data_IF_335821524136
#
_entry.id   IF_335821524136
#
_cell.length_a   1.000
_cell.length_b   1.000
_cell.length_c   1.000
_cell.angle_alpha   90.00
_cell.angle_beta   90.00
_cell.angle_gamma   90.00
#
_symmetry.space_group_name_H-M   'P 1'
#
loop_
_entity.id
_entity.type
_entity.pdbx_description
1 polymer ?
#
# COMPACT_ATOMS: atom_id res chain seq x y z
N UNK A 1 11.29 17.21 -9.67
CA UNK A 1 12.28 18.18 -9.69
C UNK A 1 14.05 17.74 -9.76
N UNK A 2 14.38 16.63 -9.79
CA UNK A 2 15.69 16.67 -9.95
C UNK A 2 15.80 15.45 -11.10
N UNK A 3 14.65 15.01 -11.97
CA UNK A 3 14.78 14.50 -13.29
C UNK A 3 14.59 16.20 -14.13
N UNK A 4 14.08 17.26 -13.71
CA UNK A 4 14.06 18.14 -14.40
C UNK A 4 15.79 19.19 -15.00
N UNK A 5 16.25 19.22 -13.59
CA UNK A 5 17.88 19.33 -13.11
C UNK A 5 18.42 18.99 -14.41
N UNK A 6 18.54 17.48 -14.12
CA UNK A 6 19.48 16.36 -14.98
C UNK A 6 18.98 16.98 -16.55
N UNK A 7 18.00 16.78 -16.58
CA UNK A 7 17.30 17.39 -18.27
C UNK A 7 18.32 18.42 -18.85
N UNK A 8 18.23 19.97 -17.70
CA UNK A 8 18.59 20.91 -18.26
C UNK A 8 20.06 20.96 -18.10
N UNK A 9 20.57 19.95 -17.06
CA UNK A 9 22.42 19.81 -17.05
C UNK A 9 22.69 18.86 -18.46
N UNK A 10 21.94 18.18 -18.92
CA UNK A 10 22.19 16.97 -19.64
C UNK A 10 22.18 18.01 -21.32
N UNK A 11 21.99 19.21 -21.26
CA UNK A 11 22.00 20.20 -22.54
C UNK A 11 24.12 20.81 -22.63
N UNK A 12 24.28 21.06 -20.88
CA UNK A 12 25.82 21.05 -20.97
C UNK A 12 26.67 20.27 -21.23
N UNK A 13 26.70 18.66 -20.24
CA UNK A 13 27.14 17.77 -20.38
C UNK A 13 26.20 16.52 -20.61
N UNK A 14 26.69 15.51 -21.52
CA UNK A 14 25.73 14.47 -21.48
C UNK A 14 25.44 13.36 -21.09
N UNK A 15 26.38 13.34 -20.04
CA UNK A 15 26.47 12.38 -18.72
C UNK A 15 25.24 12.58 -17.83
N UNK A 16 24.84 13.56 -17.82
CA UNK A 16 23.78 13.85 -17.14
C UNK A 16 22.22 12.69 -18.26
N UNK A 17 22.42 12.41 -19.18
CA UNK A 17 21.21 12.20 -19.63
C UNK A 17 20.95 10.66 -19.04
N UNK A 18 21.63 10.10 -18.19
CA UNK A 18 21.29 8.88 -17.68
C UNK A 18 20.74 8.41 -16.45
N UNK A 19 20.03 10.03 -15.98
CA UNK A 19 18.93 10.89 -15.35
C UNK A 19 17.26 10.20 -16.42
N UNK A 20 17.81 10.53 -16.83
CA UNK A 20 16.47 10.25 -18.04
C UNK A 20 16.05 8.41 -18.13
N UNK A 21 16.72 7.97 -18.05
CA UNK A 21 17.06 6.00 -17.74
C UNK A 21 15.58 5.80 -16.43
N UNK A 22 14.37 5.61 -17.09
CA UNK A 22 12.87 5.02 -16.36
C UNK A 22 14.32 3.99 -15.29
N UNK A 23 15.08 3.35 -15.49
CA UNK A 23 14.79 1.82 -14.69
C UNK A 23 16.09 2.70 -13.12
N UNK A 24 17.14 3.57 -13.90
CA UNK A 24 18.00 4.62 -12.80
C UNK A 24 17.14 5.26 -12.14
N UNK A 25 16.30 6.24 -12.44
CA UNK A 25 15.28 6.69 -11.68
C UNK A 25 14.42 5.90 -10.51
N UNK A 26 13.83 4.65 -11.09
CA UNK A 26 13.65 3.46 -10.35
C UNK A 26 14.09 3.16 -9.33
N UNK A 27 15.79 3.14 -9.43
CA UNK A 27 16.60 2.35 -7.84
C UNK A 27 16.75 3.49 -7.17
N UNK A 28 17.17 5.28 -7.54
CA UNK A 28 17.34 6.58 -7.15
C UNK A 28 16.21 6.56 -6.28
N UNK A 29 15.07 5.88 -6.76
CA UNK A 29 13.96 6.39 -6.01
C UNK A 29 13.30 5.29 -5.05
N UNK A 30 13.75 4.03 -4.95
CA UNK A 30 14.04 3.40 -4.14
C UNK A 30 15.56 4.05 -2.65
N UNK A 31 16.24 4.24 -3.26
CA UNK A 31 17.79 4.38 -2.38
C UNK A 31 17.32 5.87 -1.50
N UNK A 32 16.80 6.46 -2.16
CA UNK A 32 16.38 7.85 -1.56
C UNK A 32 15.02 7.94 -0.47
N UNK A 33 14.52 7.11 -0.88
CA UNK A 33 13.53 6.59 0.20
C UNK A 33 13.85 6.12 1.59
N UNK A 34 14.90 5.32 1.08
CA UNK A 34 15.18 4.15 1.92
C UNK A 34 16.13 4.86 3.12
N UNK A 35 17.04 5.58 2.33
CA UNK A 35 18.09 6.63 2.74
C UNK A 35 17.55 7.60 3.85
N UNK A 36 16.53 8.45 3.16
CA UNK A 36 15.40 9.29 4.15
C UNK A 36 14.67 9.09 5.35
N UNK A 37 14.02 7.38 4.96
CA UNK A 37 13.77 6.79 6.42
C UNK A 37 14.65 6.76 7.30
N UNK A 38 15.79 5.91 7.03
CA UNK A 38 16.73 5.61 7.98
C UNK A 38 17.66 6.89 8.68
N UNK A 39 17.59 8.13 7.94
CA UNK A 39 18.44 9.33 8.29
C UNK A 39 17.31 10.03 9.37
N UNK A 40 16.19 10.21 8.62
CA UNK A 40 15.02 10.90 9.62
C UNK A 40 14.50 10.00 10.33
N UNK A 41 14.29 8.60 10.14
CA UNK A 41 13.11 7.94 11.11
C UNK A 41 13.62 8.01 13.03
N UNK A 42 14.80 7.95 13.37
CA UNK A 42 15.66 8.30 14.75
C UNK A 42 14.46 9.87 14.86
N UNK A 43 14.81 10.92 14.35
CA UNK A 43 14.14 12.08 15.06
C UNK A 43 12.87 11.98 14.97
N UNK A 44 11.84 11.14 13.96
CA UNK A 44 10.20 11.07 13.87
C UNK A 44 9.90 9.89 15.19
N UNK A 45 10.83 9.43 15.37
CA UNK A 45 10.40 8.80 16.60
C UNK A 45 10.30 9.46 17.52
N UNK A 46 11.56 10.05 17.92
CA UNK A 46 11.40 10.80 19.53
C UNK A 46 10.44 12.08 19.60
N UNK A 47 10.36 12.48 18.37
CA UNK A 47 9.33 13.55 18.14
C UNK A 47 8.20 12.77 18.64
N UNK A 48 7.44 11.83 18.33
CA UNK A 48 5.95 11.01 18.21
C UNK A 48 6.26 10.62 19.80
N UNK A 49 7.28 10.15 20.22
CA UNK A 49 7.17 9.74 21.72
C UNK A 49 6.96 10.80 22.87
N UNK A 50 7.98 11.82 22.72
CA UNK A 50 7.49 13.00 23.45
C UNK A 50 5.89 13.41 23.16
N UNK A 51 5.40 13.50 22.52
CA UNK A 51 3.84 13.60 21.86
C UNK A 51 3.04 12.60 22.40
N UNK A 52 3.28 11.35 22.85
CA UNK A 52 2.51 10.25 22.89
C UNK A 52 2.25 9.75 24.22
N UNK A 53 3.37 10.72 25.20
CA UNK A 53 3.43 10.42 26.74
C UNK A 53 1.87 10.36 27.34
N UNK A 54 1.41 8.90 27.91
CA UNK A 54 0.00 8.71 28.64
C UNK A 54 -0.76 7.80 27.59
N UNK A 55 -0.54 7.59 26.41
CA UNK A 55 -1.81 6.82 25.89
C UNK A 55 -2.97 6.39 26.55
N UNK A 56 -3.92 6.35 26.26
CA UNK A 56 -4.89 5.08 27.01
C UNK A 56 -4.58 3.68 26.53
N UNK A 57 -4.34 2.87 27.58
CA UNK A 57 -4.92 1.45 27.00
C UNK A 57 -5.82 0.62 26.27
N UNK A 58 -6.03 -0.05 25.66
CA UNK A 58 -6.77 -1.04 25.04
C UNK A 58 -7.04 -2.23 25.48
N UNK A 59 -8.20 -2.60 26.18
CA UNK A 59 -8.52 -3.82 26.56
C UNK A 59 -8.77 -4.95 26.07
N UNK A 60 -8.92 -4.60 24.86
CA UNK A 60 -9.71 -5.95 23.90
C UNK A 60 -9.01 -6.41 22.98
N UNK A 61 -7.54 -6.85 23.45
CA UNK A 61 -6.07 -7.33 22.67
C UNK A 61 -5.48 -8.34 23.30
N UNK A 62 -4.79 -9.33 22.75
CA UNK A 62 -4.42 -10.27 23.24
C UNK A 62 -3.24 -10.31 24.47
N UNK A 63 -2.75 -10.45 25.29
CA UNK A 63 -1.96 -10.42 26.70
C UNK A 63 -0.65 -9.76 26.16
N UNK A 64 -0.29 -10.26 24.90
CA UNK A 64 1.07 -10.24 24.47
C UNK A 64 1.11 -8.68 24.02
N UNK A 65 -0.07 -8.06 23.65
CA UNK A 65 0.18 -6.60 23.71
C UNK A 65 0.44 -5.72 24.76
N UNK A 66 0.47 -5.89 26.15
CA UNK A 66 0.23 -5.41 27.25
C UNK A 66 1.73 -4.79 27.07
N UNK A 67 2.69 -5.92 26.74
CA UNK A 67 4.07 -5.56 26.90
C UNK A 67 4.58 -4.32 26.08
N UNK A 68 4.29 -4.44 24.80
CA UNK A 68 3.81 -3.07 23.49
C UNK A 68 3.88 -1.66 24.02
N UNK A 69 3.51 -1.10 25.66
CA UNK A 69 2.91 -0.23 26.32
C UNK A 69 4.18 0.91 25.80
N UNK A 70 4.11 2.10 25.26
CA UNK A 70 5.02 2.79 24.90
C UNK A 70 5.91 3.18 24.10
N UNK A 71 5.11 2.55 22.92
CA UNK A 71 5.64 2.10 21.99
C UNK A 71 4.88 3.38 21.09
N UNK A 72 5.45 4.17 19.93
CA UNK A 72 4.29 5.61 19.13
C UNK A 72 4.12 5.29 18.43
N UNK A 73 3.52 5.32 17.85
CA UNK A 73 1.61 5.41 16.37
C UNK A 73 1.97 6.33 15.69
N UNK A 74 1.59 6.37 14.61
CA UNK A 74 1.35 7.65 13.54
C UNK A 74 3.40 7.45 12.94
N UNK A 75 3.87 6.22 12.67
CA UNK A 75 4.97 6.01 11.91
C UNK A 75 4.86 6.15 10.63
N UNK A 76 3.25 5.70 9.85
CA UNK A 76 3.46 5.99 8.53
C UNK A 76 3.79 7.63 8.29
N UNK A 77 2.87 8.23 9.09
CA UNK A 77 4.07 9.97 8.17
C UNK A 77 5.17 9.62 7.57
N UNK A 78 6.46 9.03 8.18
CA UNK A 78 7.51 9.03 7.96
C UNK A 78 7.45 8.09 6.54
N UNK A 79 6.67 7.37 6.51
CA UNK A 79 6.72 6.33 5.52
C UNK A 79 6.05 7.21 3.93
N UNK A 80 5.10 8.08 4.25
CA UNK A 80 4.61 9.35 3.33
C UNK A 80 5.27 10.68 2.94
N UNK A 81 6.03 10.96 3.85
CA UNK A 81 7.06 11.85 3.20
C UNK A 81 8.38 11.26 2.53
N UNK A 82 8.57 9.81 2.67
CA UNK A 82 9.96 9.44 2.57
C UNK A 82 9.47 9.09 0.96
N UNK A 83 8.11 8.30 0.49
CA UNK A 83 7.63 8.27 -0.53
C UNK A 83 7.01 9.45 -1.22
N UNK A 84 6.62 10.32 -0.70
CA UNK A 84 6.77 11.87 -1.85
C UNK A 84 7.24 12.46 -2.38
N UNK A 85 9.00 12.90 -1.05
CA UNK A 85 9.65 13.43 -1.37
C UNK A 85 10.48 12.97 -2.66
N UNK A 86 10.91 11.50 -2.23
CA UNK A 86 11.47 10.28 -3.61
C UNK A 86 11.00 10.81 -4.77
N UNK A 87 9.42 10.47 -4.61
CA UNK A 87 8.40 10.82 -6.05
C UNK A 87 8.71 11.98 -6.43
N UNK A 88 8.77 13.30 -6.39
CA UNK A 88 8.46 14.27 -6.48
C UNK A 88 10.16 14.31 -7.35
N UNK A 89 10.92 14.36 -6.89
CA UNK A 89 12.43 14.10 -6.72
C UNK A 89 12.30 13.31 -8.43
N UNK A 90 11.75 12.02 -8.88
CA UNK A 90 13.00 11.51 -9.63
C UNK A 90 11.80 11.04 -10.36
N UNK A 91 9.91 11.32 -10.23
CA UNK A 91 9.12 11.09 -11.25
C UNK A 91 9.44 12.26 -12.14
N UNK A 92 8.52 11.75 -13.23
CA UNK A 92 8.02 12.55 -14.16
C UNK A 92 6.45 13.24 -13.26
N UNK A 93 6.71 14.53 -13.17
CA UNK A 93 5.67 15.56 -12.85
C UNK A 93 4.50 15.75 -13.90
N UNK A 94 5.17 15.75 -15.10
CA UNK A 94 4.05 15.69 -16.18
C UNK A 94 2.91 15.28 -16.10
N UNK A 95 3.40 13.16 -15.68
CA UNK A 95 2.40 12.21 -15.51
C UNK A 95 1.56 11.93 -14.56
N UNK A 96 0.07 12.24 -15.16
CA UNK A 96 -1.12 12.66 -14.19
C UNK A 96 -1.42 10.86 -13.51
N UNK A 97 -0.50 9.92 -13.84
CA UNK A 97 -0.82 8.56 -12.60
C UNK A 97 -0.34 8.84 -11.62
N UNK A 98 0.90 9.30 -11.72
CA UNK A 98 2.07 9.65 -10.47
C UNK A 98 1.09 10.60 -9.39
N UNK A 99 0.31 11.46 -10.35
CA UNK A 99 -0.41 12.51 -9.48
C UNK A 99 -1.96 11.75 -8.59
N UNK A 100 -2.35 10.94 -9.51
CA UNK A 100 -3.43 10.39 -9.09
C UNK A 100 -3.23 9.54 -7.73
N UNK A 101 -1.69 8.65 -8.08
CA UNK A 101 -1.03 7.32 -7.24
C UNK A 101 -0.79 8.60 -5.37
N UNK A 102 -0.17 9.69 -5.83
CA UNK A 102 0.56 10.34 -4.64
C UNK A 102 -0.85 11.14 -4.07
N UNK A 103 -1.92 11.44 -4.74
CA UNK A 103 -3.49 12.19 -4.09
C UNK A 103 -4.32 10.99 -3.73
N UNK A 104 -4.09 10.13 -3.92
CA UNK A 104 -4.99 8.87 -3.43
C UNK A 104 -4.11 8.26 -1.91
N UNK A 105 -2.58 8.27 -2.01
CA UNK A 105 -2.55 7.99 -0.58
C UNK A 105 -2.28 9.46 0.43
N UNK A 106 -2.25 10.21 -0.45
CA UNK A 106 -2.34 11.49 0.55
C UNK A 106 -3.46 11.47 1.45
N UNK A 107 -4.50 11.22 0.73
CA UNK A 107 -5.70 11.95 0.89
C UNK A 107 -6.23 11.08 2.07
N UNK A 108 -5.72 9.27 1.43
CA UNK A 108 -6.40 8.47 2.78
C UNK A 108 -5.01 8.41 3.82
N UNK A 109 -3.89 8.82 3.87
CA UNK A 109 -3.17 9.46 4.66
C UNK A 109 -3.25 10.57 6.05
N UNK A 110 -4.38 11.28 4.97
CA UNK A 110 -4.87 12.32 5.61
C UNK A 110 -6.29 11.95 6.64
N UNK A 111 -6.35 10.85 6.22
CA UNK A 111 -7.83 10.38 7.05
C UNK A 111 -7.18 9.69 8.06
N UNK A 112 -6.28 8.82 8.41
CA UNK A 112 -5.50 8.08 9.12
C UNK A 112 -4.88 8.80 9.77
N UNK A 113 -4.40 10.44 9.14
CA UNK A 113 -4.02 10.91 10.56
C UNK A 113 -4.83 12.04 10.89
N UNK A 114 -6.22 12.35 10.53
CA UNK A 114 -7.11 12.98 11.44
C UNK A 114 -7.46 11.34 12.62
N UNK A 115 -7.50 10.53 12.22
CA UNK A 115 -8.24 9.47 13.15
C UNK A 115 -6.57 8.94 14.29
N UNK A 116 -5.28 8.64 13.77
CA UNK A 116 -4.57 8.68 15.02
C UNK A 116 -4.43 10.10 15.45
N UNK A 117 -4.33 10.94 15.19
CA UNK A 117 -4.32 12.36 16.22
C UNK A 117 -5.51 12.74 17.15
N UNK A 118 -6.36 12.08 16.74
CA UNK A 118 -7.80 11.89 17.54
C UNK A 118 -7.69 10.81 18.87
N UNK A 119 -7.04 10.01 18.33
CA UNK A 119 -6.88 8.55 19.23
C UNK A 119 -5.53 8.90 20.57
N UNK A 120 -4.57 9.89 20.32
CA UNK A 120 -3.46 10.51 20.68
C UNK A 120 -3.78 11.75 21.66
N UNK A 121 -4.25 12.82 21.16
CA UNK A 121 -4.13 13.83 21.61
C UNK A 121 -6.12 14.20 22.22
N UNK A 122 -6.74 13.40 21.90
CA UNK A 122 -8.08 13.73 22.43
C UNK A 122 -7.87 12.28 23.76
N UNK A 123 -7.28 11.39 23.75
CA UNK A 123 -7.17 10.67 24.59
C UNK A 123 -8.58 9.56 24.66
N UNK A 124 -8.86 9.85 23.59
CA UNK A 124 -10.26 9.02 23.05
C UNK A 124 -10.00 7.46 22.02
N UNK A 125 -9.98 6.04 22.95
CA UNK A 125 -9.56 5.24 22.45
C UNK A 125 -10.53 4.61 21.16
N UNK A 126 -11.57 5.43 20.71
CA UNK A 126 -12.24 5.19 19.53
C UNK A 126 -11.82 5.70 18.16
N UNK A 127 -10.90 6.94 18.68
CA UNK A 127 -10.57 7.87 17.29
C UNK A 127 -11.80 8.42 16.38
N UNK A 128 -11.69 8.30 14.98
CA UNK A 128 -12.55 8.99 13.88
C UNK A 128 -14.03 7.57 14.17
N UNK A 129 -15.35 7.95 14.23
CA UNK A 129 -16.72 7.14 14.09
C UNK A 129 -16.17 6.55 12.70
N UNK A 130 -16.79 5.18 12.88
CA UNK A 130 -16.40 3.96 11.49
C UNK A 130 -17.04 5.00 10.21
N UNK A 131 -18.13 5.09 10.26
CA UNK A 131 -19.08 6.03 9.55
C UNK A 131 -18.34 7.29 8.90
N UNK A 132 -17.58 8.29 9.66
CA UNK A 132 -16.99 9.37 9.41
C UNK A 132 -15.75 8.99 8.26
N UNK A 133 -15.14 8.08 9.11
CA UNK A 133 -13.74 7.26 8.22
C UNK A 133 -14.04 6.83 6.71
N UNK A 134 -14.85 5.51 7.22
CA UNK A 134 -15.55 5.08 5.39
C UNK A 134 -15.76 6.26 4.99
N UNK A 135 -16.68 7.48 5.32
CA UNK A 135 -17.41 8.35 3.88
C UNK A 135 -16.20 8.99 3.64
N UNK A 136 -14.89 9.32 4.26
CA UNK A 136 -13.75 10.02 4.14
C UNK A 136 -13.02 9.08 2.57
N UNK A 137 -12.77 8.05 2.89
CA UNK A 137 -12.35 6.62 2.29
C UNK A 137 -13.05 6.75 1.06
N UNK A 138 -14.46 6.84 0.77
CA UNK A 138 -15.30 6.90 -0.04
C UNK A 138 -15.19 7.94 -1.10
N UNK A 139 -15.41 8.98 -0.81
CA UNK A 139 -14.89 10.06 -1.21
C UNK A 139 -13.63 10.86 -1.62
N UNK A 140 -12.58 9.84 -1.49
CA UNK A 140 -11.14 9.89 -2.16
C UNK A 140 -11.21 9.15 -3.17
N UNK A 141 -12.01 7.83 -2.95
CA UNK A 141 -11.62 6.23 -3.33
C UNK A 141 -12.69 6.78 -4.79
N UNK A 142 -14.13 7.22 -4.82
CA UNK A 142 -15.35 7.77 -6.05
C UNK A 142 -14.62 8.74 -7.10
N UNK A 143 -13.99 9.69 -6.17
CA UNK A 143 -12.94 10.67 -7.19
C UNK A 143 -11.78 10.22 -7.81
N UNK A 144 -11.06 9.73 -7.14
CA UNK A 144 -10.31 8.79 -7.89
C UNK A 144 -10.56 7.99 -9.39
N UNK A 145 -11.77 7.45 -8.93
CA UNK A 145 -12.37 6.07 -9.53
C UNK A 145 -13.26 6.83 -11.14
N UNK A 146 -13.46 8.56 -10.99
CA UNK A 146 -14.26 9.20 -11.68
C UNK A 146 -12.82 9.59 -12.67
N UNK A 147 -12.28 10.07 -12.15
CA UNK A 147 -11.32 10.77 -12.61
C UNK A 147 -10.42 9.88 -13.71
N UNK A 148 -10.29 8.38 -13.24
CA UNK A 148 -9.54 7.48 -14.13
C UNK A 148 -10.53 6.85 -14.96
N UNK A 149 -11.59 6.97 -14.82
CA UNK A 149 -12.56 6.66 -15.82
C UNK A 149 -12.60 7.74 -17.22
N UNK A 150 -12.54 9.29 -16.28
CA UNK A 150 -12.54 10.18 -17.68
C UNK A 150 -11.41 10.65 -18.21
N UNK A 151 -10.33 10.10 -17.83
CA UNK A 151 -9.21 10.25 -18.89
C UNK A 151 -8.76 9.15 -19.71
N UNK A 152 -9.11 7.71 -19.30
CA UNK A 152 -8.97 6.68 -20.36
C UNK A 152 -9.36 6.80 -21.51
N UNK A 153 -8.25 6.76 -22.53
CA UNK A 153 -8.70 7.04 -23.98
C UNK A 153 -9.24 5.82 -24.58
N UNK A 154 -9.10 4.76 -24.38
CA UNK A 154 -9.16 3.33 -24.98
C UNK A 154 -9.65 2.61 -24.38
N UNK A 155 -10.49 1.52 -24.45
CA UNK A 155 -11.54 0.96 -23.95
C UNK A 155 -10.63 -0.53 -23.16
N UNK A 156 -9.25 -0.80 -23.62
CA UNK A 156 -8.63 -1.27 -22.98
C UNK A 156 -8.34 -1.20 -21.29
N UNK A 157 -8.29 0.48 -21.02
CA UNK A 157 -8.23 1.38 -19.57
C UNK A 157 -9.40 1.08 -18.87
N UNK A 158 -10.14 0.67 -19.30
CA UNK A 158 -12.04 0.27 -18.88
C UNK A 158 -12.35 -0.91 -18.68
N UNK A 159 -11.47 -2.33 -19.44
CA UNK A 159 -11.95 -3.17 -19.62
C UNK A 159 -11.08 -4.16 -18.54
N UNK A 160 -12.34 -5.53 -17.88
CA UNK A 160 -11.09 -6.00 -16.90
C UNK A 160 -10.21 -7.41 -17.58
N UNK A 161 -9.67 -7.69 -16.84
CA UNK A 161 -8.16 -8.73 -17.29
C UNK A 161 -8.92 -10.10 -16.51
N UNK A 162 -9.32 -11.02 -16.67
CA UNK A 162 -8.71 -12.32 -15.76
C UNK A 162 -7.59 -12.68 -15.97
N UNK A 163 -7.03 -13.15 -14.95
CA UNK A 163 -5.66 -13.65 -15.30
C UNK A 163 -5.93 -14.91 -15.86
N UNK A 164 -4.83 -15.48 -16.42
CA UNK A 164 -4.82 -17.13 -16.94
C UNK A 164 -5.50 -17.70 -17.57
N UNK A 165 -6.22 -16.46 -18.65
CA UNK A 165 -7.46 -16.29 -19.57
C UNK A 165 -7.49 -15.28 -20.54
N UNK A 166 -6.42 -15.58 -21.75
CA UNK A 166 -6.46 -14.92 -23.15
C UNK A 166 -7.49 -13.41 -23.50
N UNK A 167 -8.41 -14.14 -23.66
CA UNK A 167 -9.36 -13.82 -24.39
C UNK A 167 -10.48 -13.35 -23.58
N UNK A 168 -10.63 -13.56 -21.99
CA UNK A 168 -11.77 -13.24 -21.38
C UNK A 168 -11.14 -11.54 -21.08
N UNK A 169 -11.55 -10.85 -21.54
CA UNK A 169 -11.85 -9.48 -21.70
C UNK A 169 -12.87 -8.52 -21.82
N UNK A 170 -13.43 -8.14 -20.18
CA UNK A 170 -14.99 -8.19 -19.61
C UNK A 170 -14.63 -6.38 -19.55
N UNK A 171 -16.01 -5.89 -20.67
CA UNK A 171 -16.00 -4.17 -20.72
C UNK A 171 -16.41 -4.04 -19.67
N UNK A 172 -16.37 -2.67 -18.87
CA UNK A 172 -16.89 -2.96 -17.28
C UNK A 172 -18.18 -1.52 -18.01
N UNK A 173 -17.51 -0.77 -18.88
CA UNK A 173 -18.10 0.75 -18.82
C UNK A 173 -18.39 1.32 -17.44
N UNK A 174 -19.30 1.65 -17.17
CA UNK A 174 -19.43 2.40 -15.65
C UNK A 174 -19.12 1.85 -14.43
N UNK A 175 -19.44 -0.17 -14.68
CA UNK A 175 -19.40 -0.97 -13.83
C UNK A 175 -17.77 -0.92 -13.11
N UNK A 176 -16.81 0.28 -14.17
CA UNK A 176 -15.76 0.40 -13.54
C UNK A 176 -14.83 1.48 -12.62
N UNK A 177 -15.89 2.54 -12.48
CA UNK A 177 -16.08 3.25 -11.13
C UNK A 177 -16.49 2.24 -10.18
N UNK A 178 -17.35 1.77 -10.05
CA UNK A 178 -17.32 0.58 -8.55
C UNK A 178 -16.79 -0.15 -8.50
N UNK A 179 -16.02 -0.98 -9.48
CA UNK A 179 -14.86 -1.85 -9.22
C UNK A 179 -13.42 -0.97 -8.81
N UNK A 180 -13.32 0.08 -9.15
CA UNK A 180 -11.83 0.90 -8.31
C UNK A 180 -12.72 1.16 -7.47
N UNK A 181 -13.81 2.16 -7.36
CA UNK A 181 -14.05 2.40 -5.68
C UNK A 181 -13.63 1.30 -4.88
N UNK A 182 -14.31 -0.21 -4.80
CA UNK A 182 -14.07 -0.96 -3.90
C UNK A 182 -12.41 -1.99 -4.05
N UNK A 183 -11.64 -1.58 -4.95
CA UNK A 183 -10.27 -1.76 -5.17
C UNK A 183 -9.76 -0.84 -4.29
N UNK A 184 -10.04 0.47 -4.18
CA UNK A 184 -8.82 1.50 -3.73
C UNK A 184 -9.20 1.26 -2.04
N UNK A 185 -10.43 1.40 -1.84
CA UNK A 185 -10.70 0.97 -0.26
C UNK A 185 -10.92 0.16 0.13
N UNK A 186 -11.09 -1.24 -0.39
CA UNK A 186 -11.52 -2.46 -0.14
C UNK A 186 -9.81 -3.23 0.48
N UNK A 187 -8.49 -2.22 -0.14
CA UNK A 187 -6.99 -3.07 -0.42
C UNK A 187 -6.97 -1.66 0.93
N UNK A 188 -7.17 -0.60 1.03
CA UNK A 188 -6.59 0.17 2.32
C UNK A 188 -7.45 -0.58 3.73
N UNK A 189 -8.68 -0.86 3.61
CA UNK A 189 -8.71 -1.26 4.92
C UNK A 189 -8.48 -2.82 4.69
N UNK A 190 -8.32 -3.33 4.33
CA UNK A 190 -7.73 -4.99 4.39
C UNK A 190 -5.82 -4.92 4.47
N UNK A 191 -5.18 -3.65 4.24
CA UNK A 191 -3.60 -3.25 5.02
C UNK A 191 -4.08 -3.19 6.15
N UNK A 192 -4.94 -2.13 6.20
CA UNK A 192 -5.00 -1.58 8.18
C UNK A 192 -5.47 -2.68 9.18
N UNK A 193 -6.42 -3.65 8.37
CA UNK A 193 -6.70 -5.03 9.31
C UNK A 193 -5.85 -5.54 9.73
N UNK A 194 -4.50 -5.88 8.83
CA UNK A 194 -3.28 -6.57 8.87
C UNK A 194 -2.49 -6.00 9.73
N UNK A 195 -2.06 -4.75 10.26
CA UNK A 195 -1.32 -4.10 10.29
C UNK A 195 -1.56 -3.59 12.10
N UNK A 196 -1.92 -5.56 12.59
CA UNK A 196 -2.06 -5.87 13.84
C UNK A 196 -0.49 -6.37 15.06
N UNK A 197 0.15 -6.43 13.89
CA UNK A 197 1.45 -6.81 14.82
C UNK A 197 3.00 -6.07 14.53
N UNK A 198 4.04 -6.35 14.80
CA UNK A 198 5.18 -5.85 14.36
C UNK A 198 5.62 -6.25 13.69
N UNK A 199 5.49 -5.30 11.84
CA UNK A 199 6.51 -6.00 10.49
C UNK A 199 5.16 -6.89 9.96
N UNK A 200 4.33 -6.95 10.30
CA UNK A 200 3.12 -7.95 9.61
C UNK A 200 2.20 -7.23 8.81
N UNK A 201 2.33 -6.59 8.48
CA UNK A 201 1.41 -5.39 6.81
C UNK A 201 2.56 -4.63 6.50
N UNK A 202 3.74 -4.28 7.00
CA UNK A 202 4.80 -3.25 5.74
C UNK A 202 5.52 -4.72 5.01
N UNK A 203 6.25 -5.69 5.07
CA UNK A 203 6.68 -6.82 4.18
C UNK A 203 5.79 -6.68 3.11
N UNK A 204 4.83 -7.58 3.57
CA UNK A 204 4.14 -8.00 2.10
C UNK A 204 3.11 -6.33 1.50
N UNK A 205 3.01 -4.88 1.74
CA UNK A 205 3.15 -3.93 0.92
C UNK A 205 4.53 -3.83 0.17
N UNK A 206 5.20 -4.02 0.92
CA UNK A 206 6.71 -3.79 -0.24
C UNK A 206 6.87 -5.01 -1.01
N UNK A 207 6.66 -5.99 -1.04
CA UNK A 207 6.22 -6.87 -1.78
C UNK A 207 5.44 -6.92 -3.11
N UNK A 208 3.91 -6.49 -2.82
CA UNK A 208 3.15 -6.22 -4.00
C UNK A 208 3.32 -4.76 -4.80
N UNK A 209 4.44 -3.73 -3.42
CA UNK A 209 4.35 -2.64 -4.40
C UNK A 209 5.67 -2.91 -5.49
N UNK A 210 6.88 -4.00 -5.06
CA UNK A 210 7.54 -4.25 -5.88
C UNK A 210 7.05 -5.65 -7.39
N UNK A 211 6.30 -5.95 -7.12
CA UNK A 211 5.62 -6.74 -8.06
C UNK A 211 5.03 -5.88 -8.99
N UNK A 212 3.92 -4.90 -8.63
CA UNK A 212 2.90 -3.72 -9.24
C UNK A 212 4.28 -3.06 -10.05
N UNK A 213 5.10 -3.09 -9.45
CA UNK A 213 6.44 -1.82 -9.82
C UNK A 213 6.55 -3.11 -11.57
N UNK A 214 7.21 -3.79 -11.13
CA UNK A 214 7.29 -4.92 -12.56
C UNK A 214 6.01 -4.83 -13.65
N UNK A 215 4.74 -4.90 -13.12
CA UNK A 215 3.77 -4.43 -13.87
C UNK A 215 3.31 -3.38 -14.59
N UNK A 216 3.79 -2.33 -13.83
CA UNK A 216 3.88 -0.48 -14.02
C UNK A 216 4.78 -0.73 -15.43
N UNK A 217 6.18 -0.86 -15.34
CA UNK A 217 6.97 -1.12 -16.01
C UNK A 217 7.26 -2.06 -17.66
N UNK A 218 5.85 -2.59 -17.08
CA UNK A 218 5.78 -3.92 -18.83
C UNK A 218 4.42 -3.43 -19.70
N UNK A 219 3.67 -3.22 -18.63
CA UNK A 219 2.24 -2.39 -19.06
C UNK A 219 2.72 -0.91 -19.56
N UNK A 220 3.59 -0.18 -19.35
CA UNK A 220 4.78 1.35 -19.81
C UNK A 220 5.21 1.13 -21.11
N UNK A 221 5.53 -0.01 -21.38
CA UNK A 221 6.28 -0.04 -22.25
C UNK A 221 5.90 -1.12 -23.43
N UNK A 222 5.83 -0.01 -24.81
CA UNK A 222 5.33 -1.27 -25.87
C UNK A 222 6.12 -2.14 -26.44
N UNK A 223 7.43 -2.33 -25.90
CA UNK A 223 7.70 -3.73 -26.69
C UNK A 223 7.05 -4.63 -25.77
N UNK A 224 7.38 -4.50 -24.97
CA UNK A 224 7.19 -5.57 -23.54
C UNK A 224 6.08 -6.12 -23.47
N UNK A 225 5.41 -5.25 -23.59
CA UNK A 225 3.38 -5.47 -23.45
C UNK A 225 2.96 -6.11 -24.61
N UNK A 226 3.19 -5.81 -25.85
CA UNK A 226 3.33 -6.68 -27.00
C UNK A 226 4.12 -8.04 -27.17
N UNK A 227 4.98 -8.23 -26.53
CA UNK A 227 5.88 -9.92 -26.27
C UNK A 227 5.00 -10.83 -25.11
N UNK A 228 4.32 -9.84 -24.15
CA UNK A 228 3.78 -10.37 -23.22
C UNK A 228 2.11 -10.12 -23.50
N UNK A 229 1.64 -10.01 -23.92
CA UNK A 229 0.05 -10.09 -24.75
C UNK A 229 -0.43 -9.20 -23.76
N UNK A 230 0.03 -8.17 -22.75
CA UNK A 230 -0.81 -7.31 -21.77
C UNK A 230 -1.00 -5.99 -22.49
N UNK A 231 -2.28 -5.50 -21.78
CA UNK A 231 -2.66 -3.96 -22.58
C UNK A 231 -1.12 -2.92 -22.24
N UNK A 232 -0.91 -2.24 -23.44
CA UNK A 232 0.03 -1.01 -23.33
C UNK A 232 -1.08 0.00 -23.27
N UNK A 233 -0.35 0.79 -21.78
CA UNK A 233 -1.15 1.65 -21.18
C UNK A 233 -0.10 3.11 -20.90
N UNK A 234 0.23 4.13 -22.12
CA UNK A 234 1.11 5.10 -21.96
C UNK A 234 1.22 5.65 -20.86
N UNK A 235 2.33 5.87 -20.60
CA UNK A 235 2.75 6.83 -19.30
C UNK A 235 2.39 5.92 -17.71
N UNK A 236 2.17 4.78 -17.75
CA UNK A 236 2.04 3.83 -16.20
C UNK A 236 3.42 3.77 -15.93
N UNK A 237 4.24 3.68 -17.00
CA UNK A 237 5.86 3.12 -16.54
C UNK A 237 6.57 4.24 -15.60
N UNK A 238 5.85 5.14 -15.24
CA UNK A 238 6.62 6.49 -14.34
C UNK A 238 5.55 5.65 -12.91
N UNK A 239 5.20 4.96 -12.73
CA UNK A 239 4.43 4.86 -11.71
C UNK A 239 5.61 3.78 -10.77
N UNK A 240 6.74 3.02 -11.69
CA UNK A 240 7.83 2.27 -11.19
C UNK A 240 8.62 3.36 -10.30
N UNK A 241 9.05 4.35 -10.39
CA UNK A 241 9.44 5.56 -9.44
C UNK A 241 8.42 5.82 -8.10
N UNK A 242 7.45 5.75 -8.48
CA UNK A 242 6.42 5.65 -6.90
C UNK A 242 6.54 4.54 -5.96
N UNK A 243 6.43 3.51 -6.66
CA UNK A 243 6.49 2.40 -6.15
C UNK A 243 7.42 1.63 -5.42
N UNK A 244 8.67 2.37 -6.46
CA UNK A 244 9.90 1.69 -5.90
C UNK A 244 10.38 3.08 -4.61
N UNK A 245 9.79 4.07 -4.54
CA UNK A 245 10.03 5.22 -3.97
C UNK A 245 9.18 4.01 -1.87
N UNK A 246 7.88 3.69 -2.27
CA UNK A 246 6.98 2.69 -1.55
C UNK A 246 7.99 2.00 -1.08
N UNK A 247 8.32 1.03 -2.00
CA UNK A 247 9.64 -0.17 -1.47
C UNK A 247 10.90 0.23 -0.61
N UNK A 248 11.42 1.51 -0.95
CA UNK A 248 12.50 1.94 -0.16
C UNK A 248 12.26 2.46 0.88
N UNK A 249 10.66 3.06 1.23
CA UNK A 249 10.30 4.07 2.51
C UNK A 249 9.77 2.51 3.06
N UNK A 250 9.31 1.74 2.95
CA UNK A 250 8.61 0.58 3.73
C UNK A 250 9.68 -0.41 3.85
N UNK A 251 10.66 -0.46 3.71
CA UNK A 251 11.91 -1.10 4.20
C UNK A 251 12.38 -0.46 5.56
N UNK A 252 12.83 0.82 5.43
CA UNK A 252 13.55 2.23 5.75
C UNK A 252 12.49 1.78 7.43
N UNK A 253 11.00 1.72 6.83
CA UNK A 253 10.16 1.66 8.32
C UNK A 253 10.33 0.47 8.75
N UNK A 254 10.64 -0.33 7.96
CA UNK A 254 10.75 -2.37 8.65
C UNK A 254 11.97 -1.87 9.82
N UNK A 255 12.95 -1.73 9.17
CA UNK A 255 14.00 -1.43 10.33
C UNK A 255 13.60 -0.79 11.56
N UNK A 256 13.01 0.09 12.21
CA UNK A 256 12.26 0.51 13.22
C UNK A 256 10.91 -0.55 13.57
N UNK A 257 10.07 -1.21 13.10
CA UNK A 257 9.24 -1.46 13.54
C UNK A 257 9.50 -3.21 13.62
N UNK A 258 10.11 -4.18 12.90
CA UNK A 258 10.70 -5.30 13.41
C UNK A 258 10.60 -5.63 14.50
N UNK A 259 10.10 -6.43 14.93
CA UNK A 259 9.79 -7.51 16.05
C UNK A 259 11.24 -7.28 17.24
N UNK A 260 11.23 -6.78 18.26
CA UNK A 260 10.49 -5.71 19.06
C UNK A 260 10.09 -4.19 18.33
N UNK A 261 9.15 -3.57 18.41
CA UNK A 261 8.89 -2.54 17.20
C UNK A 261 9.28 -1.45 18.36
N UNK A 262 10.10 -0.40 17.81
CA UNK A 262 10.04 0.98 18.02
C UNK A 262 9.26 2.12 17.62
N UNK A 263 7.88 1.78 16.83
CA UNK A 263 7.38 2.48 16.24
C UNK A 263 6.45 2.09 15.26
N UNK A 264 4.91 2.20 15.66
CA UNK A 264 3.71 1.71 14.86
C UNK A 264 3.45 2.31 13.85
N UNK A 265 3.18 1.39 12.16
CA UNK A 265 2.60 2.54 11.49
C UNK A 265 1.48 3.43 12.06
N UNK A 266 -0.17 3.12 12.07
CA UNK A 266 -0.66 3.63 12.75
C UNK A 266 -1.97 3.57 11.36
N UNK A 267 -3.22 4.27 11.65
CA UNK A 267 -3.65 4.52 10.52
C UNK A 267 -3.22 5.00 9.50
N UNK A 268 -2.42 5.84 9.85
CA UNK A 268 -2.06 7.33 8.17
C UNK A 268 -0.86 5.90 7.77
N UNK A 269 -0.29 5.29 7.91
CA UNK A 269 0.49 4.20 7.23
C UNK A 269 -0.21 3.35 6.30
N UNK A 270 -1.00 2.64 6.57
CA UNK A 270 -1.74 1.27 6.70
C UNK A 270 -3.26 1.82 5.99
N UNK A 271 -3.76 2.61 6.41
CA UNK A 271 -4.90 2.86 4.79
C UNK A 271 -3.94 3.35 3.63
N UNK A 272 -2.95 4.28 3.63
CA UNK A 272 -2.31 5.34 2.53
C UNK A 272 -1.98 4.15 1.69
N UNK A 273 -0.93 3.37 2.02
CA UNK A 273 -0.31 2.65 1.58
C UNK A 273 -1.23 1.37 1.15
N UNK A 274 -2.08 0.84 1.49
CA UNK A 274 -3.23 -0.34 0.92
C UNK A 274 -3.93 0.54 0.02
N UNK A 275 -4.46 1.74 0.02
CA UNK A 275 -5.22 2.83 -0.92
C UNK A 275 -4.35 2.84 -2.35
N UNK A 276 -3.09 3.27 -1.98
CA UNK A 276 -1.82 3.33 -2.95
C UNK A 276 -1.86 1.93 -4.13
N UNK A 277 -1.67 0.95 -3.00
CA UNK A 277 -1.76 -0.46 -4.02
C UNK A 277 -2.85 -0.56 -4.95
N UNK A 278 -3.87 -0.08 -4.19
CA UNK A 278 -4.94 -0.44 -5.22
C UNK A 278 -5.57 0.26 -6.13
N UNK A 279 -5.25 1.75 -6.49
CA UNK A 279 -5.45 2.94 -7.05
C UNK A 279 -4.29 2.46 -8.34
N UNK A 280 -3.05 1.64 -7.72
CA UNK A 280 -1.80 1.45 -8.95
C UNK A 280 -2.25 0.29 -9.65
N UNK A 281 -2.74 -0.62 -9.10
CA UNK A 281 -3.46 -1.92 -9.44
C UNK A 281 -4.24 -1.70 -10.67
N UNK A 282 -5.38 -0.77 -10.12
CA UNK A 282 -5.98 -0.42 -11.54
C UNK A 282 -5.77 0.25 -12.47
N UNK A 283 -4.58 1.37 -12.58
CA UNK A 283 -3.55 1.83 -13.54
C UNK A 283 -3.31 0.50 -14.34
N UNK A 284 -2.73 -0.39 -13.69
CA UNK A 284 -1.83 -1.54 -14.84
C UNK A 284 -2.53 -2.18 -15.08
N UNK A 285 -3.86 -2.38 -14.56
CA UNK A 285 -4.72 -3.55 -14.63
C UNK A 285 -4.91 -4.31 -14.20
N UNK A 286 -4.02 -4.83 -13.16
CA UNK A 286 -4.08 -5.97 -12.47
C UNK A 286 -4.91 -5.94 -11.02
N UNK A 287 -6.02 -5.84 -11.07
CA UNK A 287 -7.15 -5.66 -9.79
C UNK A 287 -7.07 -6.78 -9.37
N UNK A 288 -7.15 -7.90 -10.23
CA UNK A 288 -7.79 -9.74 -9.67
C UNK A 288 -6.20 -10.31 -9.38
N UNK A 289 -4.80 -9.58 -9.56
CA UNK A 289 -3.91 -10.01 -9.88
C UNK A 289 -3.15 -9.55 -7.83
N UNK A 290 -3.74 -8.19 -7.83
CA UNK A 290 -3.46 -7.34 -6.40
C UNK A 290 -4.32 -8.54 -5.78
N UNK A 291 -5.09 -9.00 -5.47
CA UNK A 291 -5.88 -10.36 -4.87
C UNK A 291 -5.20 -11.34 -4.45
N UNK A 292 -4.82 -11.61 -5.54
CA UNK A 292 -3.58 -12.90 -5.52
C UNK A 292 -2.49 -12.29 -4.65
N UNK A 293 -2.06 -11.08 -5.01
CA UNK A 293 -0.10 -10.78 -4.63
C UNK A 293 -0.55 -10.37 -2.90
N UNK A 294 -1.97 -9.77 -2.63
CA UNK A 294 -2.18 -9.01 -1.36
C UNK A 294 -2.95 -10.61 -0.76
N UNK A 295 -2.99 -11.75 -0.85
CA UNK A 295 -3.74 -12.75 -0.47
C UNK A 295 -3.51 -12.86 0.80
N UNK A 296 -2.31 -11.96 1.96
CA UNK A 296 -2.44 -12.43 2.94
C UNK A 296 -3.60 -11.15 3.69
N UNK A 297 -3.51 -10.01 3.11
CA UNK A 297 -4.41 -8.82 3.44
C UNK A 297 -5.80 -9.35 2.88
N UNK A 298 -6.03 -9.90 1.99
CA UNK A 298 -7.62 -10.89 2.03
C UNK A 298 -7.80 -11.62 3.11
N UNK A 299 -6.78 -12.65 3.85
CA UNK A 299 -7.43 -13.67 4.45
C UNK A 299 -7.90 -13.04 5.65
N UNK A 300 -6.66 -11.93 6.34
CA UNK A 300 -7.23 -11.12 6.95
C UNK A 300 -8.84 -10.55 6.95
N UNK A 301 -8.85 -9.91 6.19
CA UNK A 301 -10.23 -9.19 5.84
C UNK A 301 -11.33 -10.28 6.35
N UNK A 302 -11.03 -11.67 4.89
CA UNK A 302 -12.29 -12.35 4.91
C UNK A 302 -12.16 -13.38 6.85
N UNK A 303 -11.42 -13.03 7.44
CA UNK A 303 -11.11 -13.83 8.90
C UNK A 303 -12.20 -13.23 9.48
N UNK A 304 -12.19 -11.30 9.66
CA UNK A 304 -12.89 -10.59 10.08
C UNK A 304 -14.62 -11.01 9.87
N UNK A 305 -14.64 -11.17 7.97
CA UNK A 305 -16.18 -10.94 8.02
C UNK A 305 -16.46 -12.30 7.70
N UNK A 306 -15.76 -13.84 8.09
CA UNK A 306 -16.34 -14.69 8.71
C UNK A 306 -16.76 -15.05 10.20
N UNK A 307 -15.89 -13.90 10.79
CA UNK A 307 -15.99 -14.48 12.21
C UNK A 307 -17.42 -13.32 12.86
N UNK A 308 -17.21 -12.31 11.77
CA UNK A 308 -18.40 -11.05 12.11
C UNK A 308 -20.22 -11.67 12.02
N UNK A 309 -20.09 -12.44 10.63
CA UNK A 309 -21.45 -13.36 10.23
C UNK A 309 -21.29 -14.32 11.11
N UNK A 310 -20.54 -15.58 11.40
CA UNK A 310 -20.94 -16.32 12.23
C UNK A 310 -21.41 -16.08 13.64
N UNK A 311 -20.70 -15.23 14.50
CA UNK A 311 -21.03 -14.32 15.30
C UNK A 311 -22.44 -13.82 15.38
N UNK A 312 -22.88 -12.64 14.25
CA UNK A 312 -24.50 -12.34 13.82
C UNK A 312 -25.12 -13.42 13.68
N UNK A 313 -25.02 -14.29 12.98
CA UNK A 313 -25.66 -15.43 12.37
C UNK A 313 -26.12 -16.76 13.33
N UNK A 314 -25.30 -17.08 14.26
CA UNK A 314 -25.14 -18.61 14.91
C UNK A 314 -24.75 -18.17 16.59
N UNK A 315 -24.35 -16.85 16.84
CA UNK A 315 -23.84 -16.72 18.42
C UNK A 315 -22.69 -16.81 18.57
N UNK A 316 -22.04 -18.20 17.69
CA UNK A 316 -20.68 -18.88 18.19
C UNK A 316 -19.55 -17.73 17.03
N UNK A 317 -18.13 -18.05 17.64
CA UNK A 317 -17.16 -17.43 17.23
C UNK A 317 -16.41 -18.54 16.51
N UNK A 318 -16.05 -18.44 15.29
CA UNK A 318 -15.49 -19.19 14.17
C UNK A 318 -13.73 -19.68 14.57
N UNK A 319 -13.08 -18.49 14.76
CA UNK A 319 -11.98 -18.55 14.78
C UNK A 319 -12.05 -18.03 16.41
N UNK A 320 -10.90 -18.02 16.91
CA UNK A 320 -10.19 -17.93 18.69
C UNK A 320 -10.32 -16.32 18.74
N UNK A 321 -9.87 -15.76 17.90
CA UNK A 321 -9.78 -14.31 17.66
C UNK A 321 -9.85 -14.08 15.90
N UNK A 322 -10.49 -12.84 15.91
CA UNK A 322 -9.93 -11.97 14.21
C UNK A 322 -9.74 -10.87 14.39
N UNK A 323 -8.50 -10.74 13.47
CA UNK A 323 -8.20 -10.76 12.46
C UNK A 323 -7.47 -12.08 12.68
N UNK A 324 -6.60 -13.12 11.77
CA UNK A 324 -6.43 -14.58 11.73
C UNK A 324 -5.08 -14.45 12.40
N UNK A 325 -4.28 -13.58 12.42
CA UNK A 325 -2.88 -13.45 13.09
C UNK A 325 -3.01 -13.49 14.58
N UNK A 326 -4.10 -12.80 15.38
CA UNK A 326 -4.62 -13.19 17.00
C UNK A 326 -4.77 -15.02 16.99
N UNK A 327 -5.54 -15.25 16.01
CA UNK A 327 -5.85 -16.55 16.10
C UNK A 327 -4.65 -17.37 16.16
N UNK A 328 -4.00 -17.35 15.26
CA UNK A 328 -2.80 -17.97 15.57
C UNK A 328 -1.55 -17.72 17.31
N UNK A 329 -1.44 -16.78 17.55
CA UNK A 329 -0.81 -16.11 19.08
C UNK A 329 -2.33 -16.77 19.83
N UNK A 330 -3.41 -16.77 19.90
CA UNK A 330 -4.23 -17.41 21.00
C UNK A 330 -3.72 -18.91 20.94
N UNK A 331 -2.97 -19.61 19.97
CA UNK A 331 -2.96 -21.13 19.60
C UNK A 331 -1.71 -21.22 20.42
N UNK A 332 -0.61 -20.56 20.91
CA UNK A 332 0.20 -20.20 21.49
C UNK A 332 1.68 -19.70 20.96
N UNK A 333 1.27 -19.68 19.04
CA UNK A 333 2.34 -19.31 17.98
C UNK A 333 3.25 -17.83 18.84
N UNK A 334 4.55 -17.58 18.93
CA UNK A 334 5.44 -16.90 19.11
C UNK A 334 5.22 -15.47 17.70
N UNK A 335 5.21 -14.33 18.24
CA UNK A 335 4.37 -12.83 17.39
C UNK A 335 5.55 -13.29 16.27
N UNK A 336 7.08 -13.30 16.75
CA UNK A 336 7.65 -13.38 15.24
C UNK A 336 7.87 -14.58 14.33
N UNK A 337 6.71 -15.84 14.71
CA UNK A 337 6.65 -16.86 14.02
C UNK A 337 5.32 -16.49 13.30
N UNK A 338 4.27 -16.02 13.74
CA UNK A 338 3.14 -15.37 12.72
C UNK A 338 4.01 -14.51 12.00
N UNK A 339 4.63 -13.56 12.03
CA UNK A 339 5.26 -12.12 11.49
C UNK A 339 5.72 -13.02 9.72
N UNK A 340 7.03 -13.94 10.19
CA UNK A 340 7.36 -14.69 9.52
C UNK A 340 6.95 -15.62 8.32
N UNK A 341 6.24 -16.35 8.66
CA UNK A 341 4.97 -17.31 8.36
C UNK A 341 4.46 -16.77 7.26
N UNK A 342 4.13 -15.77 7.49
CA UNK A 342 2.99 -14.78 6.19
C UNK A 342 3.96 -13.96 5.96
N UNK A 343 5.35 -13.70 6.09
CA UNK A 343 6.21 -13.23 4.96
C UNK A 343 6.16 -14.23 3.99
N UNK A 344 6.93 -15.29 4.04
CA UNK A 344 7.01 -16.39 3.36
C UNK A 344 5.65 -16.52 2.65
N UNK A 345 4.69 -17.03 3.23
CA UNK A 345 3.37 -17.15 1.99
C UNK A 345 3.05 -15.73 1.11
N UNK A 346 3.69 -14.41 1.86
CA UNK A 346 3.02 -13.62 0.73
C UNK A 346 4.44 -13.50 -0.28
N UNK A 347 5.32 -13.76 -0.21
CA UNK A 347 6.23 -14.06 -0.99
C UNK A 347 6.12 -15.02 -1.71
N UNK A 348 5.25 -16.46 -1.64
CA UNK A 348 4.57 -16.97 -2.59
C UNK A 348 3.64 -16.57 -3.65
N UNK A 349 3.00 -16.00 -2.86
CA UNK A 349 1.69 -15.18 -3.14
C UNK A 349 2.29 -14.02 -4.47
N UNK A 350 3.07 -13.34 -4.30
CA UNK A 350 3.66 -12.19 -4.94
C UNK A 350 4.08 -13.62 -6.16
N UNK A 351 5.26 -14.31 -6.30
CA UNK A 351 5.54 -15.04 -7.11
C UNK A 351 4.35 -15.87 -8.44
N UNK A 352 3.66 -16.31 -7.55
CA UNK A 352 2.15 -16.70 -8.56
C UNK A 352 1.51 -15.60 -8.95
N UNK A 353 1.59 -14.37 -8.31
CA UNK A 353 0.78 -13.24 -9.18
C UNK A 353 1.65 -13.01 -10.49
N UNK A 354 3.04 -12.90 -10.22
CA UNK A 354 3.66 -12.09 -10.71
C UNK A 354 4.17 -13.89 -12.10
N UNK A 355 3.87 -14.39 -11.97
CA UNK A 355 3.87 -16.19 -12.93
C UNK A 355 2.41 -15.23 -14.35
N UNK A 356 1.47 -14.61 -13.24
CA UNK A 356 0.30 -14.34 -14.53
C UNK A 356 0.13 -13.58 -15.36
N UNK A 357 1.81 -13.19 -15.65
CA UNK A 357 2.51 -12.37 -17.00
C UNK A 357 2.86 -13.32 -18.08
N UNK A 358 2.98 -15.02 -17.52
CA UNK A 358 3.07 -15.64 -18.55
C UNK A 358 2.57 -16.46 -19.40
N UNK A 359 1.18 -16.91 -17.90
CA UNK A 359 0.27 -18.15 -18.18
C UNK A 359 -1.21 -17.33 -19.00
N UNK A 360 -0.89 -15.54 -19.46
CA UNK A 360 -1.74 -15.55 -20.36
C UNK A 360 -1.42 -15.43 -21.38
#
# INVERSE_FOLDING_TARGET
MLLWLANYLSTFEPGFSVFQYLTLRSILGVLTALITALFVGPWVIRALETRQIGQAVRRDGPESHFSKQGTPTMGGVLILVCITASTVLWADLHNVYVWIALLVMLGFGVIGWIDDWKKVVLKNSKGLSARAKYLGQSMVGLVAALVLYQIAKTPAETTLLVPFFKDLLIPLGFGYVILTYFVIVGTSNAVNLTDGLDGLAILPTVLVAGALGAFAYLTGNAIFSQYLFIPYIPGTGELVVFLGAMVGAGLGFLWFNTYPAQVFMGDVGALSLGAALGVVAVMVRQELVLFIMGGIFVLETVSVMLQVASFRLTGKRLFRMAPIHHHFELKGWPEPRVIVRFWIISVMLVLVGLATLKLR
#
